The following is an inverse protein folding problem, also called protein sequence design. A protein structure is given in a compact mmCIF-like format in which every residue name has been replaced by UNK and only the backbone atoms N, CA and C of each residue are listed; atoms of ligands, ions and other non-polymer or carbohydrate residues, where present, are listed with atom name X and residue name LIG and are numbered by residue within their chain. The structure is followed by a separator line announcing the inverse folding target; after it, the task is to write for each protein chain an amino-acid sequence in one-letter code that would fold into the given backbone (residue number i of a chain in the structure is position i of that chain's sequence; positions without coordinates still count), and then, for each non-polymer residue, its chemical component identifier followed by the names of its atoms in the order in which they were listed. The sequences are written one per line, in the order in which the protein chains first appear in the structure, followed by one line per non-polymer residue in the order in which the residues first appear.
data_IF_009407548802
#
_entry.id   IF_009407548802
#
_cell.length_a   1.000
_cell.length_b   1.000
_cell.length_c   1.000
_cell.angle_alpha   90.00
_cell.angle_beta   90.00
_cell.angle_gamma   90.00
#
_symmetry.space_group_name_H-M   'P 1'
#
loop_
_entity.id
_entity.type
_entity.pdbx_description
1 polymer ?
#
# COMPACT_ATOMS: atom_id res chain seq x y z
N UNK A 1 -9.01 -5.08 12.34
CA UNK A 1 -8.17 -4.48 13.24
C UNK A 1 -8.01 -3.58 13.13
N UNK A 2 -8.11 -2.58 13.88
CA UNK A 2 -7.28 -1.30 14.16
C UNK A 2 -6.13 -0.79 15.06
N UNK A 3 -6.00 -2.15 15.63
CA UNK A 3 -4.42 -2.08 16.12
C UNK A 3 -3.41 -3.35 15.78
N UNK A 4 -4.11 -3.74 14.65
CA UNK A 4 -2.64 -4.98 14.12
C UNK A 4 -1.78 -4.15 13.79
N UNK A 5 -0.44 -4.69 14.23
CA UNK A 5 0.59 -4.63 13.88
C UNK A 5 1.15 -5.12 12.86
N UNK A 6 1.85 -4.09 11.74
CA UNK A 6 1.84 -4.63 9.86
C UNK A 6 3.13 -3.82 9.73
N UNK A 7 4.17 -5.18 9.12
CA UNK A 7 5.35 -4.83 8.77
C UNK A 7 5.13 -5.68 7.63
N UNK A 8 4.95 -5.04 6.04
CA UNK A 8 4.04 -6.17 4.82
C UNK A 8 5.11 -5.88 3.86
N UNK A 9 5.68 -6.33 3.36
CA UNK A 9 6.54 -5.90 1.63
C UNK A 9 6.10 -6.76 0.48
N UNK A 10 5.59 -6.17 -0.54
CA UNK A 10 5.40 -6.97 -1.70
C UNK A 10 6.31 -6.78 -2.28
N UNK A 11 7.20 -8.06 -3.52
CA UNK A 11 7.58 -8.06 -4.89
C UNK A 11 6.97 -8.63 -5.54
N UNK A 12 6.81 -7.50 -7.08
CA UNK A 12 6.28 -8.14 -7.78
C UNK A 12 7.20 -8.41 -9.33
N UNK A 13 7.28 -9.38 -10.05
CA UNK A 13 8.05 -9.33 -11.19
C UNK A 13 7.10 -10.43 -12.13
N UNK A 14 7.39 -10.19 -13.59
CA UNK A 14 6.45 -11.29 -14.58
C UNK A 14 5.76 -12.00 -14.04
N UNK A 15 4.96 -12.22 -14.27
CA UNK A 15 3.81 -13.35 -13.40
C UNK A 15 3.89 -13.62 -11.84
N UNK A 16 4.31 -13.08 -11.12
CA UNK A 16 4.60 -13.60 -10.14
C UNK A 16 3.92 -12.54 -9.02
N UNK A 17 4.19 -12.47 -7.79
CA UNK A 17 3.10 -11.42 -6.47
C UNK A 17 4.25 -12.56 -5.47
N UNK A 18 4.61 -11.76 -4.82
CA UNK A 18 5.37 -12.18 -3.48
C UNK A 18 5.30 -11.11 -2.54
N UNK A 19 4.38 -11.49 -1.42
CA UNK A 19 3.89 -10.90 -0.36
C UNK A 19 4.88 -11.23 1.06
N UNK A 20 5.58 -10.58 2.02
CA UNK A 20 6.28 -11.12 2.25
C UNK A 20 6.37 -10.27 4.08
N UNK A 21 6.36 -10.69 5.25
CA UNK A 21 6.54 -9.83 6.22
C UNK A 21 6.19 -10.07 7.75
N UNK A 22 5.89 -8.98 8.46
CA UNK A 22 5.45 -9.84 10.14
C UNK A 22 4.19 -8.85 10.78
N UNK A 23 2.47 -9.77 10.74
CA UNK A 23 1.86 -9.20 11.39
C UNK A 23 1.15 -10.23 12.42
N UNK A 24 0.84 -8.83 13.36
CA UNK A 24 0.06 -9.19 14.40
C UNK A 24 -1.03 -8.82 14.55
N UNK A 25 -2.56 -9.69 14.58
CA UNK A 25 -3.65 -9.10 14.31
C UNK A 25 -4.52 -10.19 14.83
N UNK A 26 -5.53 -9.50 15.17
CA UNK A 26 -6.87 -10.10 16.01
C UNK A 26 -7.70 -10.54 14.34
N UNK A 27 -7.54 -9.63 13.67
CA UNK A 27 -8.73 -10.07 12.34
C UNK A 27 -8.08 -10.94 11.20
N UNK A 28 -8.59 -10.95 10.28
CA UNK A 28 -8.12 -11.80 8.80
C UNK A 28 -8.66 -11.02 7.81
N UNK A 29 -7.20 -11.29 6.67
CA UNK A 29 -7.35 -11.26 5.37
C UNK A 29 -6.89 -12.01 4.25
N UNK A 30 -7.74 -12.73 3.34
CA UNK A 30 -7.32 -13.08 1.94
C UNK A 30 -5.95 -12.54 1.15
N UNK A 31 -5.10 -12.34 1.78
CA UNK A 31 -3.90 -12.30 1.02
C UNK A 31 -3.71 -12.15 -0.71
N UNK A 32 -4.78 -13.90 -0.82
CA UNK A 32 -4.12 -13.90 -2.28
C UNK A 32 -5.40 -13.82 -3.19
N UNK A 33 -6.37 -13.16 -2.74
CA UNK A 33 -7.69 -12.73 -3.04
C UNK A 33 -7.44 -11.17 -3.03
N UNK A 34 -6.93 -10.56 -2.09
CA UNK A 34 -6.52 -9.23 -1.96
C UNK A 34 -5.29 -8.82 -3.19
N UNK A 35 -4.54 -9.23 -3.34
CA UNK A 35 -3.58 -9.47 -4.14
C UNK A 35 -3.97 -9.50 -6.00
N UNK A 36 -4.99 -10.56 -5.94
CA UNK A 36 -5.93 -10.46 -7.20
C UNK A 36 -6.97 -9.72 -7.74
N UNK A 37 -7.73 -9.08 -6.90
CA UNK A 37 -8.55 -8.11 -6.89
C UNK A 37 -7.73 -6.65 -7.55
N UNK A 38 -6.24 -6.37 -6.37
CA UNK A 38 -6.02 -5.12 -6.80
C UNK A 38 -5.44 -5.25 -7.78
N UNK A 39 -4.05 -6.37 -8.40
CA UNK A 39 -4.20 -6.64 -9.61
C UNK A 39 -4.73 -6.60 -10.89
N UNK A 40 -6.21 -6.87 -10.76
CA UNK A 40 -7.48 -6.82 -11.60
C UNK A 40 -8.22 -5.22 -11.80
N UNK A 41 -7.82 -4.77 -10.44
CA UNK A 41 -8.46 -3.54 -10.46
C UNK A 41 -7.69 -2.18 -11.18
N UNK A 42 -6.44 -2.29 -10.85
CA UNK A 42 -5.35 -1.57 -11.26
C UNK A 42 -5.64 -1.74 -13.07
N UNK A 43 -5.82 -2.75 -13.87
CA UNK A 43 -6.43 -3.26 -15.38
C UNK A 43 -5.49 -4.48 -15.65
N UNK A 44 -4.99 -5.43 -15.07
CA UNK A 44 -4.12 -6.28 -15.69
C UNK A 44 -4.67 -8.05 -15.13
N UNK A 45 -5.88 -7.70 -16.41
CA UNK A 45 -7.15 -8.87 -16.81
C UNK A 45 -6.50 -10.05 -17.67
N UNK A 46 -5.40 -9.78 -18.21
CA UNK A 46 -5.38 -10.23 -19.54
C UNK A 46 -3.84 -10.57 -19.24
N UNK A 47 -3.54 -11.93 -19.74
CA UNK A 47 -1.80 -12.57 -20.20
C UNK A 47 -1.10 -11.12 -21.64
N UNK A 48 -2.14 -11.03 -22.32
CA UNK A 48 -1.90 -9.64 -23.26
C UNK A 48 -0.71 -8.64 -23.28
N UNK A 49 -1.14 -8.30 -21.68
CA UNK A 49 -0.90 -7.10 -21.12
C UNK A 49 0.37 -7.30 -20.32
N UNK A 50 0.70 -8.19 -20.60
CA UNK A 50 2.07 -8.77 -19.78
C UNK A 50 2.48 -9.46 -18.40
N UNK A 51 0.89 -9.27 -17.78
CA UNK A 51 0.36 -9.63 -16.10
C UNK A 51 -1.16 -10.00 -16.12
N UNK A 52 -1.32 -10.72 -15.88
CA UNK A 52 -2.72 -11.43 -15.47
C UNK A 52 -3.35 -11.18 -14.19
N UNK A 53 -3.92 -10.71 -13.19
CA UNK A 53 -4.35 -11.33 -11.41
C UNK A 53 -4.92 -12.13 -11.75
N UNK A 54 -6.08 -12.93 -12.51
CA UNK A 54 -6.25 -14.37 -12.59
C UNK A 54 -4.98 -15.71 -12.53
N UNK A 55 -4.24 -15.05 -13.43
CA UNK A 55 -3.22 -16.12 -13.40
C UNK A 55 -2.33 -16.27 -12.89
N UNK A 56 -1.65 -15.18 -12.27
CA UNK A 56 -0.46 -15.13 -11.73
C UNK A 56 -0.49 -15.75 -10.32
N UNK A 57 0.91 -16.39 -10.07
CA UNK A 57 1.27 -16.53 -8.92
C UNK A 57 1.36 -15.70 -7.88
N UNK A 58 0.93 -16.06 -6.81
CA UNK A 58 0.91 -15.51 -5.47
C UNK A 58 1.66 -16.53 -4.20
N UNK A 59 2.22 -15.83 -3.92
CA UNK A 59 3.03 -16.47 -3.04
C UNK A 59 3.67 -15.67 -1.79
N UNK A 60 2.58 -16.04 -0.28
CA UNK A 60 2.75 -15.64 1.19
C UNK A 60 3.31 -15.94 1.73
N UNK A 61 4.52 -15.18 2.45
CA UNK A 61 5.65 -15.66 3.55
C UNK A 61 5.14 -14.69 5.02
N UNK A 62 4.30 -14.84 5.46
CA UNK A 62 3.86 -13.82 6.61
C UNK A 62 3.71 -14.96 8.48
N UNK A 63 4.81 -14.32 8.81
CA UNK A 63 5.44 -14.25 9.88
C UNK A 63 4.27 -13.63 11.06
N UNK A 64 4.91 -13.96 12.50
CA UNK A 64 4.90 -12.88 13.65
C UNK A 64 5.76 -12.23 13.64
N UNK A 65 5.71 -10.96 14.24
CA UNK A 65 6.83 -10.23 14.42
C UNK A 65 7.46 -10.91 16.13
N UNK A 66 8.66 -10.72 15.32
CA UNK A 66 9.45 -10.76 17.01
C UNK A 66 9.53 -10.49 17.99
N UNK A 67 9.93 -11.31 18.95
CA UNK A 67 9.77 -10.73 20.50
C UNK A 67 10.40 -9.65 21.15
N UNK A 68 11.58 -9.35 20.65
CA UNK A 68 12.51 -7.83 20.55
C UNK A 68 11.76 -7.37 20.16
N UNK A 69 11.37 -7.08 18.69
CA UNK A 69 10.92 -5.61 18.31
C UNK A 69 9.21 -5.42 18.87
N UNK A 70 8.88 -6.10 19.51
CA UNK A 70 7.08 -6.09 20.05
C UNK A 70 7.35 -5.40 21.78
N UNK A 71 8.51 -5.64 22.40
CA UNK A 71 9.29 -5.05 23.16
C UNK A 71 9.43 -3.64 23.07
N UNK A 72 9.39 -3.30 22.03
CA UNK A 72 10.14 -1.85 21.89
C UNK A 72 8.53 -1.02 21.50
N UNK A 73 7.70 -2.00 20.72
CA UNK A 73 6.99 -1.74 19.90
C UNK A 73 5.52 -1.35 20.66
N UNK A 74 5.55 -2.39 21.66
CA UNK A 74 4.32 -2.81 22.21
C UNK A 74 4.19 -1.63 23.75
N UNK A 75 5.12 -0.87 24.34
CA UNK A 75 5.17 -0.52 25.13
C UNK A 75 5.97 0.82 24.54
N UNK A 76 5.50 2.03 24.15
CA UNK A 76 5.89 3.52 24.05
C UNK A 76 6.80 3.93 25.78
N UNK A 77 7.81 4.83 24.81
CA UNK A 77 8.30 5.56 26.01
C UNK A 77 7.78 6.50 26.95
N UNK A 78 6.74 6.97 26.50
CA UNK A 78 5.84 7.85 27.07
C UNK A 78 5.09 6.60 28.79
N UNK A 79 4.60 6.07 28.22
CA UNK A 79 4.03 4.65 28.99
C UNK A 79 5.26 4.05 30.40
N UNK A 80 6.06 3.81 29.65
CA UNK A 80 7.89 3.54 30.54
C UNK A 80 7.64 5.06 31.57
N UNK A 81 8.04 5.94 30.66
CA UNK A 81 8.56 6.92 31.39
C UNK A 81 7.66 7.78 32.03
N UNK A 82 6.66 8.53 31.46
CA UNK A 82 5.41 9.27 32.19
C UNK A 82 4.36 8.46 32.44
N UNK A 83 3.74 7.25 33.05
CA UNK A 83 3.06 6.18 33.14
C UNK A 83 1.55 7.30 32.62
N UNK A 84 1.79 7.53 31.28
CA UNK A 84 0.74 8.07 30.46
C UNK A 84 -0.74 6.96 30.34
N UNK A 85 -1.88 7.45 31.06
CA UNK A 85 -2.98 6.93 30.28
C UNK A 85 -3.73 7.05 29.13
N UNK A 86 -2.85 7.69 28.43
CA UNK A 86 -3.45 8.45 27.24
C UNK A 86 -3.82 7.78 26.49
N UNK A 87 -4.95 6.76 25.52
CA UNK A 87 -4.87 5.76 24.39
C UNK A 87 -3.96 6.50 23.36
N UNK A 88 -3.43 7.52 23.15
CA UNK A 88 -2.40 7.67 21.60
C UNK A 88 -0.99 7.40 22.34
N UNK A 89 -0.61 8.10 23.69
CA UNK A 89 0.86 7.78 23.75
C UNK A 89 0.88 5.96 24.57
N UNK A 90 -0.36 5.30 24.38
CA UNK A 90 -0.23 4.06 24.82
C UNK A 90 0.02 2.65 23.71
N UNK A 91 -0.43 3.45 22.44
CA UNK A 91 -0.60 3.09 21.04
C UNK A 91 0.83 2.47 20.48
N UNK A 92 1.93 2.98 21.28
CA UNK A 92 3.42 2.93 20.43
C UNK A 92 3.26 3.22 19.38
N UNK A 93 4.28 3.26 18.49
CA UNK A 93 5.08 3.97 17.61
C UNK A 93 5.58 2.63 16.50
N UNK A 94 6.40 2.75 15.15
CA UNK A 94 6.99 2.22 14.34
C UNK A 94 8.12 2.31 14.70
N UNK A 95 9.28 1.29 14.58
CA UNK A 95 10.72 1.83 14.80
C UNK A 95 11.61 2.09 13.64
N UNK A 96 10.72 3.28 13.26
CA UNK A 96 11.72 3.63 12.10
C UNK A 96 10.71 4.69 11.08
N UNK A 97 11.02 5.94 10.96
CA UNK A 97 10.23 6.81 10.17
C UNK A 97 11.14 7.99 9.79
N UNK A 98 10.86 8.50 8.62
CA UNK A 98 10.93 9.89 8.10
C UNK A 98 9.99 10.60 7.84
N UNK A 99 9.39 11.89 7.74
CA UNK A 99 8.23 12.64 7.88
C UNK A 99 8.71 14.13 7.46
N UNK A 100 8.02 14.49 6.43
CA UNK A 100 8.09 15.88 5.57
C UNK A 100 7.04 15.74 5.20
N UNK A 101 6.46 17.70 6.13
CA UNK A 101 4.86 18.09 6.21
C UNK A 101 5.22 19.39 5.01
N UNK A 102 4.31 19.85 4.07
CA UNK A 102 3.75 21.01 3.49
C UNK A 102 2.72 21.07 2.88
N UNK A 103 1.90 21.71 3.64
CA UNK A 103 0.92 22.45 2.94
C UNK A 103 0.66 24.09 2.75
N UNK A 104 -0.10 24.24 1.27
CA UNK A 104 -0.43 25.43 0.86
C UNK A 104 -1.98 25.78 0.48
N UNK A 105 -2.27 26.87 0.56
CA UNK A 105 -3.36 27.11 -0.47
C UNK A 105 -3.89 27.17 -1.73
N UNK A 106 -2.90 26.69 -2.43
CA UNK A 106 -3.49 26.86 -3.76
C UNK A 106 -4.32 26.20 -4.37
N UNK A 107 -4.67 24.82 -3.04
CA UNK A 107 -5.80 24.07 -4.28
C UNK A 107 -6.75 23.78 -2.74
N UNK A 108 -7.96 23.01 -2.76
CA UNK A 108 -8.91 22.61 -1.79
C UNK A 108 -8.35 21.32 -0.98
N UNK A 109 -7.78 20.67 -1.71
CA UNK A 109 -6.59 20.08 -0.80
C UNK A 109 -5.69 20.04 -0.08
N UNK A 110 -5.60 21.44 -0.18
CA UNK A 110 -3.80 21.86 0.44
C UNK A 110 -2.44 21.64 -0.03
N UNK A 111 -2.76 20.82 -1.13
CA UNK A 111 -1.36 20.56 -1.99
C UNK A 111 -1.35 21.81 -2.89
N UNK A 112 0.39 21.63 -3.46
CA UNK A 112 1.03 23.06 -4.27
C UNK A 112 0.07 22.46 -5.61
N UNK A 113 0.12 23.12 -6.11
CA UNK A 113 -1.31 23.60 -7.77
C UNK A 113 -0.20 22.46 -8.67
N UNK A 114 1.23 22.59 -8.93
CA UNK A 114 2.07 21.57 -9.72
C UNK A 114 1.59 20.36 -9.91
N UNK A 115 1.86 19.58 -8.49
CA UNK A 115 1.62 18.25 -8.26
C UNK A 115 -0.20 17.84 -8.00
N UNK A 116 -0.52 18.88 -7.67
CA UNK A 116 -2.39 18.56 -7.73
C UNK A 116 -2.99 18.48 -8.87
N UNK A 117 -2.28 19.44 -9.94
CA UNK A 117 -2.51 19.09 -11.51
C UNK A 117 -1.94 18.00 -12.02
N UNK A 118 -1.19 17.65 -11.62
CA UNK A 118 0.02 16.22 -12.01
C UNK A 118 -1.32 14.91 -11.88
N UNK A 119 -1.77 14.90 -10.68
CA UNK A 119 -2.43 14.09 -10.11
C UNK A 119 -3.61 13.81 -10.68
N UNK A 120 -4.38 14.94 -11.20
CA UNK A 120 -5.59 14.66 -11.95
C UNK A 120 -5.28 14.32 -12.99
N UNK A 121 -4.58 15.09 -13.58
CA UNK A 121 -4.17 14.11 -15.01
C UNK A 121 -4.02 12.72 -15.39
N UNK A 122 -3.22 12.49 -14.05
CA UNK A 122 -3.17 10.90 -14.29
C UNK A 122 -4.08 10.27 -13.66
N UNK A 123 -4.91 10.83 -12.95
CA UNK A 123 -6.58 10.11 -12.69
C UNK A 123 -7.08 10.17 -13.72
N UNK A 124 -7.42 11.07 -14.45
CA UNK A 124 -7.72 11.68 -15.59
C UNK A 124 -7.58 9.97 -17.19
N UNK A 125 -6.32 10.25 -16.91
CA UNK A 125 -5.78 9.27 -17.78
C UNK A 125 -6.42 8.01 -17.55
N UNK A 126 -6.16 7.56 -15.84
CA UNK A 126 -6.66 6.37 -15.53
C UNK A 126 -8.45 5.78 -15.89
N UNK A 127 -9.37 7.08 -15.86
CA UNK A 127 -10.52 7.11 -15.93
C UNK A 127 -10.61 6.66 -17.48
N UNK A 128 -10.38 7.07 -18.27
CA UNK A 128 -10.70 7.42 -19.33
C UNK A 128 -10.21 6.02 -20.71
N UNK A 129 -8.54 5.30 -19.72
CA UNK A 129 -8.59 4.48 -20.16
C UNK A 129 -9.37 3.28 -19.71
N UNK A 130 -10.13 2.97 -18.35
CA UNK A 130 -10.73 2.07 -18.23
C UNK A 130 -11.91 1.99 -18.41
N UNK A 131 -13.00 3.32 -19.03
CA UNK A 131 -13.93 3.47 -19.31
C UNK A 131 -13.89 2.65 -21.02
N UNK A 132 -12.73 2.61 -21.68
CA UNK A 132 -12.55 2.44 -23.03
C UNK A 132 -13.20 3.68 -24.17
N UNK A 133 -12.76 4.76 -23.73
CA UNK A 133 -13.02 5.72 -24.63
C UNK A 133 -11.58 5.88 -25.43
N UNK A 134 -10.63 5.53 -24.48
CA UNK A 134 -9.13 5.35 -25.95
C UNK A 134 -8.97 3.88 -26.17
N UNK A 135 -9.47 3.41 -27.25
CA UNK A 135 -9.41 1.90 -27.70
C UNK A 135 -8.20 1.74 -28.29
N UNK A 136 -7.31 2.73 -29.07
CA UNK A 136 -6.16 2.21 -29.64
C UNK A 136 -5.00 1.73 -28.90
N UNK A 137 -4.64 2.53 -27.83
CA UNK A 137 -3.56 1.96 -27.26
C UNK A 137 -3.28 1.60 -25.68
N UNK A 138 -4.37 0.49 -25.85
CA UNK A 138 -4.27 -0.37 -24.58
C UNK A 138 -2.89 -0.80 -23.40
N UNK A 139 -2.32 -1.67 -24.27
CA UNK A 139 -0.80 -1.53 -24.19
C UNK A 139 0.32 -0.55 -24.01
N UNK A 140 0.56 0.76 -24.60
CA UNK A 140 1.04 1.94 -24.35
C UNK A 140 1.24 2.67 -23.57
N UNK A 141 0.55 2.73 -22.35
CA UNK A 141 0.08 3.72 -21.61
C UNK A 141 0.29 3.05 -19.78
N UNK A 142 0.71 1.67 -19.87
CA UNK A 142 1.01 0.55 -19.06
C UNK A 142 2.57 1.48 -18.83
N UNK A 143 3.31 2.34 -17.23
CA UNK A 143 4.51 1.82 -17.67
C UNK A 143 4.98 0.60 -17.88
N UNK A 144 5.84 0.69 -18.31
CA UNK A 144 6.76 -0.79 -18.40
C UNK A 144 7.97 -0.27 -18.37
N UNK A 145 7.93 -0.74 -17.09
CA UNK A 145 9.43 -0.92 -16.46
C UNK A 145 10.09 -2.11 -17.35
N UNK A 146 11.05 -0.76 -18.06
CA UNK A 146 12.25 -1.65 -18.64
C UNK A 146 13.46 -0.99 -18.00
#
# INVERSE_FOLDING_TARGET
DPKSRVACETLITTGQVHVAGEITTNGFADVNELVRQTVLNIGYDSSDKGFDGNSCGVSVSIGQQSQDIAVGVDHALEERVSKSKDPFDLQGAGDQGLMFGYANSDTKTLMPLPIAMAHRLAEKLTEVRKSGQLTEHRGDFLPTCR
#
